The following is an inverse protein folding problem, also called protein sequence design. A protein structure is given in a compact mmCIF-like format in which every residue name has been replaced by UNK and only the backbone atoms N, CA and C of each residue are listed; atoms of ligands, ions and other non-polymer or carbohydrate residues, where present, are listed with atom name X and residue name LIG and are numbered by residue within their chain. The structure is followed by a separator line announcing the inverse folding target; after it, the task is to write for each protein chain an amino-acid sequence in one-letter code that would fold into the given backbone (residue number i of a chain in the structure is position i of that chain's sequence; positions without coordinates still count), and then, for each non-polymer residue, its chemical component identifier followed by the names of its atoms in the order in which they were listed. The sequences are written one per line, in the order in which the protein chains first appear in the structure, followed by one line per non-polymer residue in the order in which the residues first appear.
data_IF_968648743049
#
_entry.id   IF_968648743049
#
_cell.length_a   1.000
_cell.length_b   1.000
_cell.length_c   1.000
_cell.angle_alpha   90.00
_cell.angle_beta   90.00
_cell.angle_gamma   90.00
#
_symmetry.space_group_name_H-M   'P 1'
#
loop_
_entity.id
_entity.type
_entity.pdbx_description
1 polymer ?
#
# COMPACT_ATOMS: atom_id res chain seq x y z
N UNK A 1 3.63 63.54 24.33
CA UNK A 1 1.76 62.88 24.23
C UNK A 1 1.94 62.85 26.29
N UNK A 2 1.01 63.25 26.86
CA UNK A 2 0.56 63.19 28.29
C UNK A 2 0.35 61.30 28.42
N UNK A 3 0.52 60.76 29.19
CA UNK A 3 0.17 59.58 29.83
C UNK A 3 -1.03 58.85 29.46
N UNK A 4 -2.27 59.91 29.27
CA UNK A 4 -3.89 59.66 29.00
C UNK A 4 -3.77 59.46 27.55
N UNK A 5 -2.62 60.16 26.61
CA UNK A 5 -3.35 59.85 25.03
C UNK A 5 -2.59 58.99 24.81
N UNK A 6 -1.32 58.28 25.59
CA UNK A 6 -0.66 57.16 25.03
C UNK A 6 -1.90 55.69 25.99
N UNK A 7 -2.68 55.79 26.52
CA UNK A 7 -3.57 54.72 26.97
C UNK A 7 -4.47 54.75 26.01
N UNK A 8 -4.95 56.01 25.56
CA UNK A 8 -6.28 56.21 24.31
C UNK A 8 -5.81 55.41 23.14
N UNK A 9 -4.55 55.85 22.95
CA UNK A 9 -4.14 54.94 21.43
C UNK A 9 -3.53 53.70 21.01
N UNK A 10 -2.98 53.05 22.44
CA UNK A 10 -3.16 51.70 23.05
C UNK A 10 -4.47 51.21 22.61
N UNK A 11 -5.64 51.26 23.14
CA UNK A 11 -6.91 51.41 23.45
C UNK A 11 -7.33 51.59 22.01
N UNK A 12 -7.04 52.58 20.89
CA UNK A 12 -7.54 52.64 20.08
C UNK A 12 -6.88 51.60 18.92
N UNK A 13 -5.61 51.16 19.09
CA UNK A 13 -4.87 49.88 18.76
C UNK A 13 -4.92 49.08 18.08
N UNK A 14 -5.71 48.63 20.03
CA UNK A 14 -6.09 47.36 20.24
C UNK A 14 -7.74 47.11 19.62
N UNK A 15 -8.42 48.29 19.68
CA UNK A 15 -9.56 47.76 19.27
C UNK A 15 -9.96 47.79 17.45
N UNK A 16 -8.99 48.70 16.62
CA UNK A 16 -9.11 48.41 15.69
C UNK A 16 -7.91 46.60 15.29
N UNK A 17 -7.19 46.32 15.67
CA UNK A 17 -6.66 44.54 15.66
C UNK A 17 -8.09 44.03 15.90
N UNK A 18 -8.72 43.83 17.16
CA UNK A 18 -9.79 43.02 17.48
C UNK A 18 -10.85 42.95 16.74
N UNK A 19 -11.14 44.36 15.81
CA UNK A 19 -12.25 44.33 14.85
C UNK A 19 -11.39 43.63 13.30
N UNK A 20 -9.92 43.65 13.45
CA UNK A 20 -9.33 43.23 12.17
C UNK A 20 -9.45 41.63 12.17
N UNK A 21 -8.77 41.37 13.13
CA UNK A 21 -9.48 39.75 13.80
C UNK A 21 -10.76 39.09 13.67
N UNK A 22 -11.73 39.64 13.85
CA UNK A 22 -12.92 39.42 14.20
C UNK A 22 -13.22 39.50 12.67
N UNK A 23 -13.04 40.24 11.82
CA UNK A 23 -13.01 40.27 9.95
C UNK A 23 -12.43 39.20 9.44
N UNK A 24 -11.65 38.89 10.12
CA UNK A 24 -10.71 37.56 9.35
C UNK A 24 -11.31 36.21 9.34
N UNK A 25 -11.46 36.44 10.95
CA UNK A 25 -12.09 35.24 11.18
C UNK A 25 -13.26 34.89 10.66
N UNK A 26 -14.77 35.88 10.65
CA UNK A 26 -16.02 35.98 9.70
C UNK A 26 -15.69 35.56 8.73
N UNK A 27 -14.39 36.07 7.50
CA UNK A 27 -14.32 35.21 6.34
C UNK A 27 -13.75 34.49 6.40
N UNK A 28 -12.49 33.98 7.20
CA UNK A 28 -12.25 32.32 6.75
C UNK A 28 -13.90 31.01 7.68
N UNK A 29 -14.43 31.70 8.20
CA UNK A 29 -15.76 30.81 8.63
C UNK A 29 -16.45 30.46 7.44
N UNK A 30 -16.85 31.47 6.96
CA UNK A 30 -18.00 31.99 5.99
C UNK A 30 -17.35 31.19 4.38
N UNK A 31 -16.41 31.34 4.37
CA UNK A 31 -15.29 30.72 3.20
C UNK A 31 -14.82 28.95 3.69
N UNK A 32 -15.07 28.60 4.73
CA UNK A 32 -15.30 27.03 5.04
C UNK A 32 -16.46 26.11 5.10
N UNK A 33 -18.06 27.02 4.33
CA UNK A 33 -19.39 26.73 4.21
C UNK A 33 -19.51 25.76 2.92
N UNK A 34 -20.38 24.96 3.14
CA UNK A 34 -20.55 24.04 2.07
C UNK A 34 -20.86 25.07 0.88
N UNK A 35 -21.86 26.13 0.80
CA UNK A 35 -22.39 26.55 0.20
C UNK A 35 -21.48 27.61 -0.78
N UNK A 36 -20.06 28.24 0.09
CA UNK A 36 -18.87 28.63 -0.67
C UNK A 36 -17.94 27.24 -1.13
N UNK A 37 -17.92 26.22 -0.81
CA UNK A 37 -17.52 25.35 -1.32
C UNK A 37 -18.33 24.80 -2.91
N UNK A 38 -19.57 24.94 -2.79
CA UNK A 38 -19.91 24.66 -3.98
C UNK A 38 -20.09 25.56 -5.06
N UNK A 39 -19.68 26.74 -4.58
CA UNK A 39 -20.00 28.02 -5.21
C UNK A 39 -19.24 28.37 -6.79
N UNK A 40 -17.79 26.85 -6.73
CA UNK A 40 -17.62 26.86 -8.23
C UNK A 40 -18.04 25.69 -9.08
N UNK A 41 -18.05 25.35 -10.32
CA UNK A 41 -18.66 24.59 -11.30
C UNK A 41 -18.09 23.50 -10.85
N UNK A 42 -16.82 23.30 -10.54
CA UNK A 42 -15.92 22.31 -10.52
C UNK A 42 -16.27 21.59 -9.11
N UNK A 43 -16.61 22.01 -8.30
CA UNK A 43 -17.24 21.66 -6.91
C UNK A 43 -18.51 20.78 -6.71
N UNK A 44 -19.40 20.95 -8.08
CA UNK A 44 -20.50 20.37 -8.07
C UNK A 44 -20.52 18.97 -8.36
N UNK A 45 -19.35 18.11 -8.63
CA UNK A 45 -19.13 16.62 -9.02
C UNK A 45 -19.02 16.10 -7.68
N UNK A 46 -18.16 16.84 -6.51
CA UNK A 46 -17.87 16.22 -5.38
C UNK A 46 -18.68 16.33 -4.46
N UNK A 47 -19.47 17.42 -4.48
CA UNK A 47 -20.93 17.98 -3.70
C UNK A 47 -21.69 16.90 -4.02
N UNK A 48 -22.04 16.22 -5.55
CA UNK A 48 -23.50 15.10 -5.55
C UNK A 48 -22.71 13.76 -4.62
N UNK A 49 -21.57 13.78 -5.10
CA UNK A 49 -20.97 12.42 -4.44
C UNK A 49 -22.04 12.12 -3.00
N UNK A 50 -20.68 13.86 -2.08
CA UNK A 50 -20.91 13.94 -0.49
C UNK A 50 -22.74 13.69 -0.47
N UNK A 51 -23.52 14.25 -1.02
CA UNK A 51 -24.81 14.59 -1.04
C UNK A 51 -25.59 12.90 -1.29
N UNK A 52 -24.94 12.04 -1.83
CA UNK A 52 -25.16 10.02 -1.72
C UNK A 52 -24.76 9.63 -0.64
N UNK A 53 -23.67 10.46 0.06
CA UNK A 53 -23.01 9.50 1.42
C UNK A 53 -23.68 9.65 2.65
N UNK A 54 -23.19 8.60 3.90
CA UNK A 54 -23.52 8.64 5.11
C UNK A 54 -23.05 9.68 6.09
N UNK A 55 -22.24 10.51 5.30
CA UNK A 55 -21.77 11.81 5.94
C UNK A 55 -22.90 12.76 5.59
N UNK A 56 -23.46 12.66 4.78
CA UNK A 56 -24.78 13.54 4.44
C UNK A 56 -26.21 12.91 5.13
N UNK A 57 -26.55 12.27 5.37
CA UNK A 57 -27.51 11.49 5.71
C UNK A 57 -27.22 10.04 6.29
N UNK A 58 -27.43 9.83 7.28
CA UNK A 58 -27.61 8.48 8.06
C UNK A 58 -28.40 8.77 9.67
N UNK A 59 -28.91 7.46 9.96
CA UNK A 59 -29.87 6.82 11.06
C UNK A 59 -29.90 7.97 12.44
N UNK A 60 -28.25 8.81 12.75
CA UNK A 60 -28.21 9.12 13.94
C UNK A 60 -28.60 10.56 13.60
N UNK A 61 -28.65 11.35 12.30
CA UNK A 61 -29.21 12.99 12.72
C UNK A 61 -28.11 13.69 12.28
N UNK A 62 -26.63 13.35 12.06
CA UNK A 62 -25.22 14.45 12.06
C UNK A 62 -24.93 14.14 10.70
N UNK A 63 -24.35 15.75 10.31
CA UNK A 63 -24.02 16.09 9.11
C UNK A 63 -22.80 16.42 8.82
N UNK A 64 -21.44 15.63 8.60
CA UNK A 64 -20.32 16.36 8.08
C UNK A 64 -20.44 17.12 7.28
N UNK A 65 -20.31 17.73 7.41
CA UNK A 65 -20.10 19.37 5.87
C UNK A 65 -18.90 18.97 5.16
N UNK A 66 -18.86 19.50 4.07
CA UNK A 66 -17.45 19.74 3.41
C UNK A 66 -15.70 20.12 4.20
N UNK A 67 -16.23 20.88 5.39
CA UNK A 67 -15.05 21.52 6.07
C UNK A 67 -14.76 20.71 7.02
N UNK A 68 -16.11 20.06 7.53
CA UNK A 68 -15.39 18.79 8.80
C UNK A 68 -14.45 18.16 8.33
N UNK A 69 -14.33 17.30 7.14
CA UNK A 69 -13.54 16.28 6.89
C UNK A 69 -11.82 17.12 6.01
N UNK A 70 -12.06 18.42 5.03
CA UNK A 70 -10.89 18.97 4.48
C UNK A 70 -10.60 20.09 5.40
N UNK A 71 -11.13 20.41 6.50
CA UNK A 71 -10.12 21.83 6.78
C UNK A 71 -9.88 21.28 8.18
N UNK A 72 -8.90 21.23 8.77
CA UNK A 72 -8.83 20.76 10.21
C UNK A 72 -9.13 22.36 11.15
N UNK A 73 -9.85 21.65 12.20
CA UNK A 73 -10.77 22.78 12.60
C UNK A 73 -10.21 24.30 14.14
N UNK A 74 -8.81 24.07 13.75
CA UNK A 74 -8.01 24.81 14.64
C UNK A 74 -6.38 24.47 14.17
N UNK A 75 -5.73 25.99 14.78
CA UNK A 75 -4.73 26.11 14.72
C UNK A 75 -3.60 26.47 13.36
N UNK A 76 -2.44 26.15 13.80
CA UNK A 76 -1.94 26.07 12.08
C UNK A 76 -2.13 25.19 10.86
N UNK A 77 -2.82 24.22 11.17
CA UNK A 77 -3.27 23.41 10.29
C UNK A 77 -4.54 24.01 9.53
N UNK A 78 -5.13 24.29 10.16
CA UNK A 78 -6.54 25.50 9.79
C UNK A 78 -5.88 26.55 8.66
N UNK A 79 -5.17 26.89 9.02
CA UNK A 79 -4.35 28.28 8.45
C UNK A 79 -3.89 27.92 7.23
N UNK A 80 -2.56 26.86 6.97
CA UNK A 80 -2.22 25.85 6.18
C UNK A 80 -3.06 25.72 4.86
N UNK A 81 -4.44 24.72 5.29
CA UNK A 81 -5.32 24.93 4.11
C UNK A 81 -6.45 25.63 3.75
N UNK A 82 -6.67 26.58 4.43
CA UNK A 82 -6.78 28.30 3.93
C UNK A 82 -5.86 28.97 2.86
N UNK A 83 -4.89 29.03 3.56
CA UNK A 83 -3.69 29.69 2.43
C UNK A 83 -3.20 28.46 1.27
N UNK A 84 -3.15 27.38 1.19
CA UNK A 84 -3.83 26.31 0.41
C UNK A 84 -4.62 26.14 -0.81
N UNK A 85 -5.79 26.07 -0.19
CA UNK A 85 -7.03 26.86 -0.78
C UNK A 85 -7.05 27.56 -1.99
N UNK A 86 -5.99 28.69 -2.09
CA UNK A 86 -5.80 29.74 -2.63
C UNK A 86 -5.46 28.95 -4.14
N UNK A 87 -4.79 27.90 -4.28
CA UNK A 87 -4.36 27.27 -5.73
C UNK A 87 -5.46 27.06 -6.09
N UNK A 88 -6.92 26.33 -5.51
CA UNK A 88 -7.90 25.98 -6.35
C UNK A 88 -8.70 26.89 -6.79
N UNK A 89 -8.61 28.15 -6.21
CA UNK A 89 -9.01 28.98 -6.71
C UNK A 89 -8.51 29.84 -7.95
N UNK A 90 -7.26 29.57 -8.32
CA UNK A 90 -6.20 29.94 -9.19
C UNK A 90 -6.72 29.22 -10.54
N UNK A 91 -6.75 27.48 -10.25
CA UNK A 91 -7.22 26.39 -11.01
C UNK A 91 -8.62 26.55 -11.73
N UNK A 92 -9.54 27.11 -10.45
CA UNK A 92 -11.08 27.61 -11.32
C UNK A 92 -11.09 28.46 -12.21
N UNK A 93 -10.50 29.77 -12.01
CA UNK A 93 -10.27 30.67 -12.18
C UNK A 93 -9.10 30.78 -13.99
N UNK A 94 -8.28 29.94 -14.39
CA UNK A 94 -7.59 29.33 -15.81
C UNK A 94 -8.64 28.03 -15.97
N UNK A 95 -9.50 27.62 -15.61
CA UNK A 95 -10.28 26.45 -16.39
C UNK A 95 -9.31 25.10 -16.53
N UNK A 96 -9.11 24.74 -15.19
CA UNK A 96 -7.91 23.37 -15.51
C UNK A 96 -9.17 22.51 -15.19
N UNK A 97 -10.01 22.40 -14.61
CA UNK A 97 -11.68 21.50 -14.37
C UNK A 97 -12.20 22.14 -14.48
N UNK A 98 -12.65 22.73 -16.26
CA UNK A 98 -13.59 23.32 -16.92
C UNK A 98 -14.92 22.25 -16.98
N UNK A 99 -14.89 21.11 -17.12
CA UNK A 99 -15.76 19.86 -17.46
C UNK A 99 -15.90 18.67 -16.51
N UNK A 100 -16.45 17.70 -16.77
CA UNK A 100 -16.41 16.05 -16.04
C UNK A 100 -15.15 15.66 -16.46
N UNK A 101 -14.82 15.81 -17.61
CA UNK A 101 -13.81 14.92 -18.37
C UNK A 101 -12.37 15.39 -17.45
N UNK A 102 -12.11 16.58 -17.56
CA UNK A 102 -11.03 17.02 -16.74
C UNK A 102 -11.12 16.72 -15.33
N UNK A 103 -12.32 16.82 -14.73
CA UNK A 103 -12.43 16.71 -13.32
C UNK A 103 -12.36 14.92 -13.14
N UNK A 104 -12.45 13.91 -13.90
CA UNK A 104 -12.26 12.60 -13.72
C UNK A 104 -10.71 12.59 -14.46
N UNK A 105 -10.26 13.06 -15.30
CA UNK A 105 -8.54 12.94 -15.18
C UNK A 105 -7.56 13.01 -14.53
N UNK A 106 -7.97 14.21 -13.69
CA UNK A 106 -7.65 14.60 -12.41
C UNK A 106 -8.02 14.05 -11.40
N UNK A 107 -8.95 13.33 -11.08
CA UNK A 107 -9.70 13.11 -9.86
C UNK A 107 -8.35 11.99 -8.48
N UNK A 108 -7.65 11.02 -9.52
CA UNK A 108 -6.45 10.37 -8.93
C UNK A 108 -5.23 11.05 -7.83
N UNK A 109 -5.46 12.44 -8.77
CA UNK A 109 -3.95 13.27 -8.47
C UNK A 109 -4.46 13.96 -7.33
N UNK A 110 -6.13 14.61 -7.49
CA UNK A 110 -7.15 15.52 -6.46
C UNK A 110 -7.02 14.60 -5.07
N UNK A 111 -7.05 12.80 -5.39
CA UNK A 111 -8.12 12.06 -4.54
C UNK A 111 -6.41 12.00 -3.31
N UNK A 112 -5.21 11.70 -4.21
CA UNK A 112 -4.10 11.59 -3.82
C UNK A 112 -3.69 12.17 -3.01
N UNK A 113 -3.44 13.62 -3.16
CA UNK A 113 -2.86 14.73 -2.42
C UNK A 113 -4.24 15.12 -0.94
N UNK A 114 -4.70 15.34 -1.10
CA UNK A 114 -5.94 14.98 -0.17
C UNK A 114 -5.71 13.50 1.10
N UNK A 115 -5.44 12.68 0.55
CA UNK A 115 -5.33 11.58 1.25
C UNK A 115 -3.67 11.78 2.09
N UNK A 116 -2.87 12.15 1.35
CA UNK A 116 -1.58 12.17 1.77
C UNK A 116 -1.58 13.29 2.85
N UNK A 117 -2.58 14.39 2.50
CA UNK A 117 -2.98 15.65 3.98
C UNK A 117 -3.20 15.44 5.03
N UNK A 118 -4.37 14.39 4.73
CA UNK A 118 -5.13 13.55 5.98
C UNK A 118 -3.82 12.64 7.02
N UNK A 119 -3.32 11.78 5.82
CA UNK A 119 -2.47 10.78 6.39
C UNK A 119 -0.94 11.61 6.98
N UNK A 120 -0.24 12.35 6.81
CA UNK A 120 0.25 13.02 7.48
C UNK A 120 -0.22 14.15 8.60
N UNK A 121 -1.33 14.89 9.03
CA UNK A 121 -2.17 15.06 9.88
C UNK A 121 -2.65 13.93 10.72
N UNK A 122 -2.45 12.31 10.58
CA UNK A 122 -3.20 11.70 11.77
C UNK A 122 -4.54 11.77 11.29
N UNK A 123 -4.88 12.26 10.48
CA UNK A 123 -6.22 11.94 10.29
C UNK A 123 -7.35 13.27 11.24
N UNK A 124 -6.44 13.83 11.90
CA UNK A 124 -7.15 15.13 12.71
C UNK A 124 -8.70 15.11 12.35
N UNK A 125 -9.32 15.66 11.41
CA UNK A 125 -10.58 15.84 10.98
C UNK A 125 -11.55 14.34 10.96
N UNK A 126 -10.90 13.26 10.80
CA UNK A 126 -11.89 12.41 11.11
C UNK A 126 -11.75 12.04 12.69
N UNK A 127 -10.53 12.14 13.02
CA UNK A 127 -10.62 11.91 14.76
C UNK A 127 -11.44 12.98 15.67
N UNK A 128 -11.69 14.03 15.49
CA UNK A 128 -12.72 14.85 15.87
C UNK A 128 -13.65 14.37 16.26
N UNK A 129 -14.45 13.12 15.13
CA UNK A 129 -15.77 12.73 15.11
C UNK A 129 -15.40 11.12 15.57
N UNK A 130 -14.48 10.59 15.53
CA UNK A 130 -14.23 9.20 15.38
C UNK A 130 -13.23 8.99 15.82
N UNK A 131 -12.95 9.04 17.01
CA UNK A 131 -11.67 8.71 17.93
C UNK A 131 -11.84 6.94 18.04
N UNK A 132 -10.19 6.49 18.68
CA UNK A 132 -9.82 4.98 18.66
C UNK A 132 -10.62 5.30 20.22
N UNK A 133 -10.46 5.86 21.02
CA UNK A 133 -11.32 5.67 22.30
C UNK A 133 -12.69 5.46 22.51
N UNK A 134 -13.59 5.93 21.59
CA UNK A 134 -14.26 6.45 21.82
C UNK A 134 -15.00 5.29 20.91
N UNK A 135 -14.92 4.59 20.14
CA UNK A 135 -15.34 3.42 19.17
C UNK A 135 -15.53 2.23 20.31
N UNK A 136 -16.63 1.70 20.07
CA UNK A 136 -17.07 0.61 20.94
C UNK A 136 -16.58 -0.63 20.16
N UNK A 137 -15.63 -1.06 20.09
CA UNK A 137 -15.05 -2.58 19.43
C UNK A 137 -15.78 -3.65 19.51
N UNK A 138 -16.76 -3.92 20.72
CA UNK A 138 -17.36 -4.69 20.89
C UNK A 138 -18.66 -4.90 20.21
N UNK A 139 -19.27 -3.90 19.23
CA UNK A 139 -20.31 -4.01 18.48
C UNK A 139 -19.65 -3.49 17.44
N UNK A 140 -18.68 -3.89 16.54
CA UNK A 140 -18.01 -4.07 15.33
C UNK A 140 -17.81 -5.53 14.33
N UNK A 141 -17.94 -5.87 13.90
CA UNK A 141 -17.44 -7.43 13.23
C UNK A 141 -16.10 -7.52 13.61
N UNK A 142 -16.25 -9.06 13.89
CA UNK A 142 -14.76 -9.65 14.47
C UNK A 142 -13.87 -9.06 13.47
N UNK A 143 -13.85 -9.05 12.19
CA UNK A 143 -12.40 -7.96 11.29
C UNK A 143 -12.65 -6.76 11.82
N UNK A 144 -13.71 -5.87 11.94
CA UNK A 144 -13.37 -4.50 11.74
C UNK A 144 -12.47 -4.96 13.62
N UNK A 145 -13.04 -5.30 14.16
CA UNK A 145 -12.77 -5.02 15.80
C UNK A 145 -10.97 -5.29 15.58
N UNK A 146 -10.41 -6.70 14.90
CA UNK A 146 -9.80 -7.25 15.05
C UNK A 146 -8.08 -5.93 14.22
N UNK A 147 -8.71 -5.70 13.08
CA UNK A 147 -8.21 -4.53 12.07
C UNK A 147 -7.93 -3.19 12.73
N UNK A 148 -9.32 -2.74 13.85
CA UNK A 148 -9.09 -1.01 14.33
C UNK A 148 -8.38 -1.59 15.62
N UNK A 149 -8.09 -2.88 16.10
CA UNK A 149 -6.99 -2.81 17.43
C UNK A 149 -5.65 -3.08 16.90
N UNK A 150 -5.50 -3.87 15.45
CA UNK A 150 -3.83 -3.45 14.84
C UNK A 150 -3.47 -2.61 14.37
N UNK A 151 -4.77 -1.48 14.06
CA UNK A 151 -4.40 -0.25 13.20
C UNK A 151 -4.02 0.85 14.35
N UNK A 152 -4.95 0.57 15.76
CA UNK A 152 -3.94 1.68 17.00
C UNK A 152 -2.47 0.86 17.52
N UNK A 153 -2.66 -0.37 17.37
CA UNK A 153 -1.11 -0.77 17.68
C UNK A 153 0.08 -0.56 16.85
N UNK A 154 0.04 -0.48 15.49
CA UNK A 154 1.14 0.17 14.43
C UNK A 154 0.56 1.32 13.56
N UNK A 155 0.16 2.24 14.56
CA UNK A 155 0.38 3.37 14.53
C UNK A 155 -0.71 4.10 12.94
N UNK A 156 -1.32 3.56 12.36
CA UNK A 156 -1.96 3.82 11.43
C UNK A 156 -3.23 4.91 11.60
N UNK A 157 -3.59 5.75 10.69
CA UNK A 157 -4.68 6.51 10.72
C UNK A 157 -5.78 6.27 9.95
N UNK A 158 -6.66 6.95 10.21
CA UNK A 158 -7.99 6.55 9.75
C UNK A 158 -8.38 6.09 7.95
N UNK A 159 -6.93 7.43 7.21
CA UNK A 159 -7.66 7.59 5.75
C UNK A 159 -6.38 6.66 4.77
N UNK A 160 -5.34 5.33 6.20
CA UNK A 160 -5.08 4.36 5.55
C UNK A 160 -5.65 3.40 4.80
N UNK A 161 -6.86 2.96 5.60
CA UNK A 161 -7.85 1.95 4.79
C UNK A 161 -8.80 2.82 4.20
N UNK A 162 -9.75 3.72 5.41
CA UNK A 162 -11.25 4.60 4.36
C UNK A 162 -11.07 5.30 3.62
N UNK A 163 -10.43 5.09 2.53
CA UNK A 163 -10.73 6.04 1.26
C UNK A 163 -12.18 5.63 0.55
N UNK A 164 -12.10 6.69 -0.05
CA UNK A 164 -13.59 6.73 -1.10
C UNK A 164 -15.29 6.87 -0.11
N UNK A 165 -14.68 7.24 0.88
CA UNK A 165 -15.95 6.87 2.17
C UNK A 165 -17.03 7.91 1.55
N UNK A 166 -17.04 9.11 1.03
CA UNK A 166 -17.69 10.16 0.71
C UNK A 166 -18.03 10.14 -0.75
N UNK A 167 -16.59 10.29 -1.30
CA UNK A 167 -16.52 10.67 -2.87
C UNK A 167 -15.96 9.44 -3.37
N UNK A 168 -16.37 9.36 -4.92
CA UNK A 168 -15.97 7.96 -5.24
C UNK A 168 -14.25 7.74 -5.79
N UNK A 169 -13.91 6.70 -5.46
CA UNK A 169 -12.73 6.56 -5.69
C UNK A 169 -11.90 6.66 -7.01
N UNK A 170 -11.33 7.59 -7.54
CA UNK A 170 -10.73 7.13 -8.79
C UNK A 170 -10.51 6.36 -9.49
N UNK A 171 -11.19 5.95 -10.80
CA UNK A 171 -11.23 5.28 -11.19
C UNK A 171 -10.03 4.49 -12.01
N UNK A 172 -9.22 3.48 -11.71
CA UNK A 172 -8.06 3.02 -12.14
C UNK A 172 -8.01 3.37 -13.48
N UNK A 173 -7.37 4.06 -13.69
CA UNK A 173 -6.58 4.42 -15.33
C UNK A 173 -6.07 3.21 -15.42
N UNK A 174 -7.06 1.92 -15.92
CA UNK A 174 -6.48 0.93 -16.93
C UNK A 174 -5.92 1.86 -18.58
N UNK A 175 -5.51 2.47 -18.17
CA UNK A 175 -4.12 2.99 -18.84
C UNK A 175 -3.75 1.39 -20.22
N UNK A 176 -4.80 1.46 -21.17
CA UNK A 176 -4.28 0.36 -22.00
C UNK A 176 -2.77 -0.05 -21.97
N UNK A 177 -2.87 -1.45 -21.32
CA UNK A 177 -1.46 -1.82 -22.15
C UNK A 177 -0.41 -1.19 -21.80
N UNK A 178 0.04 -1.01 -20.06
CA UNK A 178 1.54 -1.65 -19.71
C UNK A 178 0.70 -2.77 -18.60
N UNK A 179 0.43 -3.80 -18.89
CA UNK A 179 0.78 -4.91 -18.58
C UNK A 179 2.22 -5.04 -17.73
N UNK A 180 2.14 -4.86 -16.51
CA UNK A 180 3.36 -5.24 -15.58
C UNK A 180 3.79 -6.38 -16.33
N UNK A 181 4.48 -5.75 -17.61
CA UNK A 181 5.24 -6.70 -18.28
C UNK A 181 6.09 -8.20 -17.67
N UNK A 182 5.46 -8.97 -17.36
CA UNK A 182 6.41 -10.66 -16.60
C UNK A 182 7.54 -10.36 -16.40
N UNK A 183 8.71 -10.26 -16.09
CA UNK A 183 10.09 -10.23 -16.10
C UNK A 183 10.37 -11.24 -16.89
N UNK A 184 11.21 -10.87 -17.86
CA UNK A 184 11.89 -11.98 -18.89
C UNK A 184 13.05 -11.68 -18.04
N UNK A 185 13.15 -13.41 -18.29
CA UNK A 185 14.54 -13.92 -18.26
C UNK A 185 14.93 -13.16 -19.23
N UNK A 186 16.81 -12.35 -18.70
CA UNK A 186 17.41 -11.61 -19.29
C UNK A 186 18.53 -12.33 -20.02
N UNK A 187 18.31 -13.79 -20.18
CA UNK A 187 19.36 -15.06 -21.08
C UNK A 187 20.52 -14.86 -20.21
N UNK A 188 20.91 -14.94 -19.43
CA UNK A 188 22.02 -14.93 -18.89
C UNK A 188 23.53 -15.59 -19.61
N UNK A 189 24.16 -15.27 -19.98
CA UNK A 189 24.99 -15.09 -21.31
C UNK A 189 26.37 -15.52 -20.84
N UNK A 190 27.01 -15.23 -19.26
CA UNK A 190 27.88 -15.74 -18.82
C UNK A 190 27.43 -16.14 -17.19
N UNK A 191 28.24 -17.13 -16.30
CA UNK A 191 28.12 -17.46 -15.15
C UNK A 191 28.42 -16.26 -14.25
N UNK A 192 26.76 -16.60 -13.23
CA UNK A 192 26.82 -15.46 -12.45
C UNK A 192 26.66 -15.96 -11.11
N UNK A 193 27.14 -15.34 -10.00
CA UNK A 193 27.12 -15.72 -8.46
C UNK A 193 25.66 -16.61 -8.68
N UNK A 194 24.77 -15.65 -8.52
CA UNK A 194 23.21 -15.53 -8.02
C UNK A 194 22.49 -15.78 -9.82
N UNK A 195 21.37 -16.33 -9.44
CA UNK A 195 20.13 -16.20 -10.58
C UNK A 195 18.65 -16.74 -9.62
N UNK A 196 17.83 -15.70 -10.52
CA UNK A 196 16.34 -15.77 -9.50
C UNK A 196 14.93 -15.90 -10.85
N UNK A 197 14.47 -17.37 -10.57
CA UNK A 197 13.39 -17.72 -11.18
C UNK A 197 12.36 -16.31 -12.13
N UNK A 198 12.05 -15.65 -13.13
CA UNK A 198 11.16 -15.18 -12.64
C UNK A 198 10.04 -14.91 -12.85
N UNK A 199 9.58 -16.52 -13.31
CA UNK A 199 8.05 -17.04 -13.09
C UNK A 199 7.62 -18.17 -12.81
N UNK A 200 6.98 -19.16 -12.20
CA UNK A 200 6.85 -20.00 -11.74
C UNK A 200 7.45 -21.09 -13.23
N UNK A 201 8.45 -22.06 -12.67
CA UNK A 201 9.08 -23.06 -13.97
C UNK A 201 8.83 -24.28 -13.21
N UNK A 202 8.97 -24.89 -14.45
CA UNK A 202 9.57 -26.54 -14.05
C UNK A 202 10.97 -26.98 -14.57
N UNK A 203 11.88 -27.12 -13.32
CA UNK A 203 13.30 -27.40 -13.45
C UNK A 203 13.26 -28.77 -13.27
N UNK A 204 14.33 -29.15 -13.65
CA UNK A 204 15.23 -30.79 -13.24
C UNK A 204 16.23 -31.21 -12.21
N UNK A 205 16.09 -32.33 -11.65
CA UNK A 205 17.23 -32.78 -10.77
C UNK A 205 18.39 -33.78 -11.79
N UNK A 206 19.30 -33.53 -11.47
CA UNK A 206 20.52 -34.03 -12.12
C UNK A 206 20.00 -35.90 -12.32
N UNK A 207 19.75 -36.37 -11.29
CA UNK A 207 18.56 -37.69 -11.69
C UNK A 207 16.93 -37.68 -12.82
N UNK A 208 16.91 -36.42 -13.28
CA UNK A 208 15.61 -35.82 -14.28
C UNK A 208 14.23 -35.66 -13.11
N UNK A 209 14.11 -35.80 -11.85
CA UNK A 209 12.91 -35.75 -10.97
C UNK A 209 12.56 -33.84 -10.96
N UNK A 210 10.91 -33.59 -11.46
CA UNK A 210 10.79 -32.33 -11.10
C UNK A 210 11.05 -31.84 -10.06
N UNK A 211 11.42 -30.57 -10.45
CA UNK A 211 11.70 -29.03 -9.34
C UNK A 211 11.20 -28.05 -9.70
N UNK A 212 9.81 -27.95 -9.31
CA UNK A 212 8.46 -26.59 -9.61
C UNK A 212 9.57 -25.54 -8.70
N UNK A 213 10.38 -24.51 -9.70
CA UNK A 213 10.61 -23.33 -8.91
C UNK A 213 9.64 -22.07 -9.24
N UNK A 214 9.54 -21.34 -8.03
CA UNK A 214 8.07 -20.44 -7.83
C UNK A 214 9.07 -19.32 -8.44
N UNK A 215 8.33 -18.00 -8.71
CA UNK A 215 8.97 -17.08 -8.69
C UNK A 215 10.07 -16.06 -7.89
N UNK A 216 10.78 -15.15 -7.82
CA UNK A 216 11.63 -15.36 -7.04
C UNK A 216 12.70 -16.43 -6.45
N UNK A 217 12.84 -17.78 -6.80
CA UNK A 217 13.52 -18.90 -6.15
C UNK A 217 15.08 -18.30 -6.66
N UNK A 218 15.52 -18.55 -5.87
CA UNK A 218 17.28 -18.18 -5.73
C UNK A 218 18.21 -19.14 -6.26
N UNK A 219 18.86 -19.11 -7.60
CA UNK A 219 19.62 -20.26 -7.50
C UNK A 219 21.39 -19.44 -7.57
N UNK A 220 22.34 -20.40 -6.45
CA UNK A 220 23.57 -20.06 -6.30
C UNK A 220 24.40 -21.34 -7.68
N UNK A 221 25.39 -20.90 -7.20
CA UNK A 221 26.51 -21.26 -8.06
C UNK A 221 26.47 -21.77 -9.58
N UNK A 222 25.73 -20.36 -9.90
CA UNK A 222 25.02 -20.51 -11.45
C UNK A 222 26.05 -21.31 -12.72
N UNK A 223 25.82 -22.20 -13.43
CA UNK A 223 26.42 -22.33 -14.46
C UNK A 223 25.87 -22.56 -15.72
N UNK A 224 26.23 -22.30 -17.14
CA UNK A 224 25.53 -21.87 -18.04
C UNK A 224 25.99 -23.33 -19.11
N UNK A 225 24.72 -24.06 -19.61
CA UNK A 225 25.62 -24.80 -20.23
C UNK A 225 24.80 -24.60 -22.01
N UNK A 226 24.77 -23.95 -22.95
CA UNK A 226 24.33 -23.40 -23.90
C UNK A 226 23.12 -22.97 -23.80
N UNK A 227 21.68 -23.43 -23.64
CA UNK A 227 20.35 -22.72 -23.37
C UNK A 227 20.36 -23.01 -22.06
N UNK A 228 20.62 -23.46 -21.34
CA UNK A 228 20.59 -24.19 -19.84
C UNK A 228 21.56 -23.88 -19.39
N UNK A 229 20.36 -23.34 -17.91
CA UNK A 229 21.06 -22.90 -16.42
C UNK A 229 21.39 -24.35 -15.76
N UNK A 230 22.22 -24.33 -15.20
CA UNK A 230 22.06 -25.26 -14.24
C UNK A 230 23.07 -24.47 -12.56
N UNK A 231 21.82 -24.68 -11.72
CA UNK A 231 22.07 -23.48 -10.26
C UNK A 231 21.54 -24.71 -9.53
N UNK A 232 21.86 -24.01 -8.12
CA UNK A 232 21.70 -25.02 -6.67
C UNK A 232 20.85 -24.09 -6.14
N UNK A 233 19.66 -24.78 -5.80
CA UNK A 233 18.21 -24.33 -5.10
C UNK A 233 18.89 -24.65 -3.60
N UNK A 234 19.24 -23.52 -2.30
CA UNK A 234 19.11 -23.75 -0.93
C UNK A 234 17.46 -23.64 -0.65
N UNK A 235 17.39 -24.50 0.73
CA UNK A 235 16.49 -23.72 1.38
C UNK A 235 16.29 -24.78 2.29
N UNK A 236 14.65 -24.14 2.88
CA UNK A 236 14.23 -25.34 3.95
C UNK A 236 12.95 -26.18 3.91
N UNK A 237 12.79 -27.71 4.51
CA UNK A 237 11.62 -28.31 4.45
C UNK A 237 11.16 -28.64 5.90
N UNK A 238 10.08 -28.30 6.13
CA UNK A 238 9.24 -28.26 7.73
C UNK A 238 9.13 -29.71 6.84
N UNK A 239 8.93 -31.17 8.59
CA UNK A 239 9.06 -32.00 8.42
C UNK A 239 7.28 -32.46 8.15
N UNK A 240 6.51 -33.52 7.81
CA UNK A 240 5.26 -33.39 7.40
C UNK A 240 4.95 -32.48 6.14
N UNK A 241 5.45 -31.35 5.73
CA UNK A 241 5.53 -30.57 4.23
C UNK A 241 6.88 -30.84 3.61
N UNK A 242 7.32 -32.25 3.45
CA UNK A 242 8.63 -32.52 2.60
C UNK A 242 8.44 -32.26 1.19
N UNK A 243 7.44 -32.04 0.08
CA UNK A 243 6.77 -31.33 -0.77
C UNK A 243 7.19 -30.14 -1.30
N UNK A 244 7.22 -29.35 -0.17
CA UNK A 244 7.65 -27.41 0.02
C UNK A 244 8.77 -26.97 0.69
N UNK A 245 9.42 -26.13 -0.47
CA UNK A 245 11.01 -25.70 -0.08
C UNK A 245 10.67 -24.30 0.14
N UNK A 246 10.76 -23.66 1.47
CA UNK A 246 10.32 -22.66 1.91
C UNK A 246 12.08 -22.17 1.90
N UNK A 247 12.12 -20.06 1.91
CA UNK A 247 14.00 -20.02 1.52
C UNK A 247 14.39 -19.98 3.00
N UNK A 248 13.69 -19.41 3.91
CA UNK A 248 14.55 -19.17 5.64
C UNK A 248 13.55 -19.94 6.56
N UNK A 249 14.03 -20.42 7.30
CA UNK A 249 13.67 -20.95 8.77
C UNK A 249 12.10 -20.24 9.41
N UNK A 250 11.34 -21.16 9.27
CA UNK A 250 9.98 -20.37 10.08
C UNK A 250 9.36 -19.56 9.40
N UNK A 251 9.91 -19.45 7.91
CA UNK A 251 9.19 -18.20 7.17
C UNK A 251 8.09 -19.09 6.25
N UNK A 252 7.05 -19.02 6.09
CA UNK A 252 6.59 -19.39 4.85
C UNK A 252 6.39 -18.84 3.48
N UNK A 253 7.55 -18.54 3.31
CA UNK A 253 8.10 -18.02 1.77
C UNK A 253 8.63 -19.20 0.83
N UNK A 254 7.34 -20.01 0.17
CA UNK A 254 7.69 -21.05 -0.77
C UNK A 254 8.73 -20.65 -1.80
N UNK A 255 9.65 -20.96 -2.10
CA UNK A 255 10.42 -21.12 -3.67
C UNK A 255 10.44 -21.80 -4.53
N UNK A 256 10.40 -22.97 -4.01
CA UNK A 256 10.03 -24.80 -5.00
C UNK A 256 8.82 -25.66 -4.41
N UNK A 257 8.34 -26.64 -5.17
CA UNK A 257 7.70 -27.21 -5.15
C UNK A 257 8.69 -28.94 -5.68
N UNK A 258 8.39 -29.94 -4.93
CA UNK A 258 9.36 -30.58 -5.09
C UNK A 258 8.35 -32.69 -5.16
N UNK A 259 8.51 -32.85 -6.17
CA UNK A 259 7.92 -34.78 -6.18
C UNK A 259 8.99 -35.47 -5.03
N UNK A 260 8.15 -36.15 -4.82
CA UNK A 260 8.90 -37.48 -3.90
C UNK A 260 10.01 -37.74 -4.30
N UNK A 261 10.36 -37.96 -5.85
CA UNK A 261 11.80 -38.81 -6.31
C UNK A 261 12.76 -36.91 -5.59
N UNK A 262 12.47 -36.09 -6.59
CA UNK A 262 13.14 -34.91 -6.16
C UNK A 262 13.37 -34.35 -4.41
N UNK A 263 12.44 -35.12 -3.91
CA UNK A 263 12.44 -35.26 -2.45
C UNK A 263 14.20 -36.04 -2.08
N UNK A 264 13.79 -37.39 -1.91
CA UNK A 264 15.25 -38.38 -1.83
C UNK A 264 16.42 -37.95 -2.21
N UNK A 265 16.33 -37.29 -3.51
CA UNK A 265 17.41 -36.27 -3.91
C UNK A 265 18.48 -35.18 -3.26
N UNK A 266 17.67 -35.00 -2.03
CA UNK A 266 17.67 -33.74 -1.52
C UNK A 266 19.10 -33.82 -0.81
N UNK A 267 20.21 -32.92 -1.26
CA UNK A 267 20.96 -32.93 -0.13
C UNK A 267 20.74 -32.27 1.07
N UNK A 268 20.87 -33.18 2.53
CA UNK A 268 20.23 -32.33 3.62
C UNK A 268 21.55 -32.07 4.56
N UNK A 269 21.43 -30.21 4.45
CA UNK A 269 22.83 -29.76 5.28
C UNK A 269 23.00 -30.18 6.25
N UNK A 270 22.11 -29.55 7.28
CA UNK A 270 21.51 -29.65 8.82
C UNK A 270 19.92 -30.30 9.00
N UNK A 271 19.99 -30.28 10.16
CA UNK A 271 18.54 -30.14 10.80
C UNK A 271 18.54 -29.39 11.88
N UNK A 272 17.05 -28.53 11.99
CA UNK A 272 17.52 -27.82 13.39
C UNK A 272 15.67 -27.91 13.48
N UNK A 273 15.66 -28.01 15.21
CA UNK A 273 13.97 -27.53 15.62
C UNK A 273 13.84 -26.48 15.35
N UNK A 274 12.50 -25.89 15.76
CA UNK A 274 12.02 -24.89 15.08
C UNK A 274 11.16 -24.49 16.39
N UNK A 275 11.43 -23.41 17.56
CA UNK A 275 10.35 -23.43 18.99
C UNK A 275 8.84 -23.07 18.08
N UNK A 276 9.26 -22.34 17.03
CA UNK A 276 8.01 -21.56 17.16
C UNK A 276 6.76 -22.25 16.18
N UNK A 277 7.09 -23.10 15.61
CA UNK A 277 6.44 -24.06 15.10
C UNK A 277 6.40 -25.37 15.37
N UNK A 278 7.18 -25.45 16.38
CA UNK A 278 7.29 -26.84 17.26
C UNK A 278 7.72 -27.86 16.41
N UNK A 279 8.46 -28.19 15.32
CA UNK A 279 8.44 -28.60 14.08
C UNK A 279 10.21 -28.98 13.88
N UNK A 280 10.88 -29.90 13.53
CA UNK A 280 12.14 -30.10 12.46
C UNK A 280 11.54 -29.66 11.14
N UNK A 281 13.05 -28.82 10.80
CA UNK A 281 13.57 -28.63 9.53
C UNK A 281 14.83 -28.66 9.17
N UNK A 282 14.44 -29.33 7.70
CA UNK A 282 15.52 -29.72 7.23
C UNK A 282 16.04 -28.29 6.10
N UNK A 283 17.55 -28.26 6.21
CA UNK A 283 18.26 -27.72 5.44
C UNK A 283 18.72 -27.97 4.36
N UNK A 284 18.29 -27.88 2.81
CA UNK A 284 18.25 -28.95 1.93
C UNK A 284 18.61 -28.07 0.39
N UNK A 285 19.52 -28.85 -0.12
CA UNK A 285 19.97 -28.21 -1.14
C UNK A 285 19.78 -29.37 -2.55
N UNK A 286 19.20 -28.81 -3.54
CA UNK A 286 18.69 -29.48 -4.96
C UNK A 286 20.17 -28.92 -5.77
N UNK A 287 20.09 -29.66 -6.62
CA UNK A 287 21.02 -29.31 -8.07
C UNK A 287 19.54 -28.92 -9.15
N UNK A 288 19.32 -27.97 -9.63
CA UNK A 288 18.38 -27.55 -10.57
C UNK A 288 18.88 -27.39 -12.02
N UNK A 289 18.28 -27.88 -12.78
CA UNK A 289 18.31 -27.15 -14.37
C UNK A 289 17.30 -26.96 -15.23
N UNK A 290 17.31 -25.69 -15.27
CA UNK A 290 16.28 -24.67 -16.19
C UNK A 290 16.68 -23.91 -18.06
N UNK A 291 15.64 -23.93 -18.06
CA UNK A 291 15.57 -22.69 -19.64
C UNK A 291 16.80 -21.58 -19.15
N UNK A 292 18.30 -21.12 -19.47
CA UNK A 292 18.61 -19.85 -19.18
C UNK A 292 17.74 -18.19 -19.31
N UNK A 293 16.63 -18.46 -20.43
CA UNK A 293 15.77 -17.15 -20.53
C UNK A 293 14.53 -17.42 -19.85
N UNK A 294 14.59 -18.25 -18.39
CA UNK A 294 13.38 -18.21 -17.43
C UNK A 294 14.01 -17.33 -16.15
N UNK A 295 15.36 -17.41 -16.42
CA UNK A 295 16.46 -16.52 -15.15
C UNK A 295 16.42 -15.32 -15.18
N UNK A 296 16.87 -14.65 -14.40
CA UNK A 296 17.88 -13.02 -14.52
C UNK A 296 18.48 -13.29 -13.06
N UNK A 297 19.87 -12.07 -13.05
CA UNK A 297 20.51 -12.17 -12.51
C UNK A 297 20.08 -10.55 -11.60
N UNK A 298 18.90 -9.73 -12.30
CA UNK A 298 18.51 -8.75 -11.90
C UNK A 298 17.31 -8.47 -10.84
N UNK A 299 18.00 -9.17 -9.29
CA UNK A 299 17.15 -8.85 -8.59
C UNK A 299 16.27 -7.17 -8.54
N UNK A 300 16.61 -6.62 -9.03
CA UNK A 300 16.08 -5.53 -8.78
C UNK A 300 15.33 -4.97 -9.37
N UNK A 301 15.11 -5.56 -10.38
CA UNK A 301 13.86 -5.77 -11.73
C UNK A 301 12.77 -6.29 -11.14
N UNK A 302 13.48 -7.50 -10.93
CA UNK A 302 12.15 -8.37 -10.10
C UNK A 302 11.48 -7.74 -8.92
N UNK A 303 12.41 -6.71 -7.73
CA UNK A 303 11.70 -6.03 -6.86
C UNK A 303 10.84 -5.32 -7.18
N UNK A 304 11.36 -4.44 -8.55
CA UNK A 304 10.45 -3.60 -9.07
C UNK A 304 9.51 -4.14 -9.31
N UNK A 305 8.96 -4.92 -10.31
CA UNK A 305 8.21 -5.78 -10.81
C UNK A 305 6.93 -5.85 -9.49
N UNK A 306 7.44 -6.72 -8.62
CA UNK A 306 6.77 -7.23 -7.42
C UNK A 306 6.14 -5.84 -6.87
N UNK A 307 6.80 -4.80 -6.50
CA UNK A 307 6.25 -3.67 -6.09
C UNK A 307 5.26 -2.92 -7.28
N UNK A 308 5.72 -3.09 -8.60
CA UNK A 308 4.20 -2.33 -9.94
C UNK A 308 3.09 -3.16 -8.99
N UNK A 309 3.34 -4.54 -9.28
CA UNK A 309 2.00 -5.55 -8.80
C UNK A 309 1.39 -4.83 -7.74
N UNK A 310 2.25 -4.99 -6.78
CA UNK A 310 1.19 -4.03 -5.13
C UNK A 310 0.91 -2.83 -5.46
N UNK A 311 1.66 -1.84 -5.98
CA UNK A 311 1.05 -0.92 -6.34
C UNK A 311 -0.14 -0.57 -7.48
N UNK A 312 -0.24 -1.20 -8.52
CA UNK A 312 -1.14 -1.58 -9.77
C UNK A 312 -2.39 -2.07 -9.11
N UNK A 313 -2.19 -3.12 -8.55
CA UNK A 313 -3.21 -3.85 -8.36
C UNK A 313 -4.18 -3.55 -7.05
N UNK A 314 -3.33 -2.89 -6.32
CA UNK A 314 -3.56 -3.29 -4.21
C UNK A 314 -3.84 -1.75 -4.14
N UNK A 315 -3.65 -1.15 -4.96
CA UNK A 315 -4.09 0.50 -5.11
C UNK A 315 -5.41 1.36 -4.88
N UNK A 316 -5.93 0.05 -5.46
CA UNK A 316 -7.59 0.64 -6.44
C UNK A 316 -8.08 0.78 -5.57
N UNK A 317 -8.73 0.14 -4.07
CA UNK A 317 -9.81 0.69 -3.24
C UNK A 317 -8.79 1.69 -1.86
N UNK A 318 -7.38 1.66 -1.59
CA UNK A 318 -6.74 2.10 -0.51
C UNK A 318 -5.24 2.60 -0.91
N UNK A 319 -4.35 3.11 -0.55
CA UNK A 319 -3.01 3.00 -0.32
C UNK A 319 -2.19 1.55 -0.11
N UNK A 320 -1.51 1.30 -1.25
CA UNK A 320 -1.18 -0.21 -1.23
C UNK A 320 -0.27 -0.04 -0.06
N UNK A 321 -0.35 -1.14 0.68
CA UNK A 321 0.68 -1.30 2.38
C UNK A 321 1.89 -1.11 1.95
N UNK A 322 2.98 -1.02 2.16
CA UNK A 322 4.41 -0.88 2.05
C UNK A 322 4.44 -2.26 2.60
N UNK A 323 5.28 -2.75 1.52
CA UNK A 323 6.12 -4.49 1.88
C UNK A 323 6.66 -5.02 3.89
N UNK A 324 7.33 -3.60 4.19
CA UNK A 324 7.62 -3.33 5.39
C UNK A 324 6.88 -3.48 6.53
N UNK A 325 5.69 -3.38 6.41
CA UNK A 325 4.10 -2.98 7.33
C UNK A 325 3.88 -4.73 8.04
N UNK A 326 4.04 -5.53 7.60
CA UNK A 326 3.41 -7.03 7.84
C UNK A 326 4.85 -7.75 7.82
N UNK A 327 4.57 -9.27 8.95
CA UNK A 327 5.75 -10.25 8.27
C UNK A 327 5.75 -10.59 7.64
N UNK A 328 6.35 -11.84 6.94
CA UNK A 328 6.78 -12.92 6.19
C UNK A 328 5.17 -13.58 6.14
N UNK A 329 5.21 -13.73 6.85
CA UNK A 329 3.70 -14.99 7.37
C UNK A 329 2.38 -14.04 7.31
N UNK A 330 2.07 -12.71 8.10
CA UNK A 330 1.12 -12.24 7.69
C UNK A 330 1.06 -12.24 6.27
N UNK A 331 1.45 -11.74 5.22
CA UNK A 331 1.51 -11.15 3.85
C UNK A 331 0.39 -12.44 3.64
N UNK A 332 0.42 -13.67 3.46
CA UNK A 332 0.13 -14.52 3.27
C UNK A 332 -1.88 -14.46 3.41
N UNK A 333 -2.16 -14.06 4.34
CA UNK A 333 -3.55 -13.68 4.90
C UNK A 333 -3.83 -12.52 4.34
N UNK A 334 -3.08 -11.56 4.31
CA UNK A 334 -3.41 -10.59 3.49
C UNK A 334 -3.79 -10.23 1.77
N UNK A 335 -2.93 -10.79 1.19
CA UNK A 335 -2.70 -10.90 -0.05
C UNK A 335 -3.99 -12.33 -0.38
N UNK A 336 -4.41 -13.04 0.25
CA UNK A 336 -5.90 -13.98 0.03
C UNK A 336 -6.96 -13.04 0.24
N UNK A 337 -6.72 -12.36 0.93
CA UNK A 337 -8.06 -11.15 1.83
C UNK A 337 -8.31 -10.79 0.56
N UNK A 338 -7.42 -9.95 -0.24
CA UNK A 338 -8.15 -9.37 -1.45
C UNK A 338 -7.75 -9.68 -2.80
N UNK A 339 -6.92 -10.72 -3.63
CA UNK A 339 -6.92 -11.27 -4.55
C UNK A 339 -7.28 -11.41 -5.33
N UNK A 340 -9.08 -12.01 -4.75
CA UNK A 340 -10.23 -11.95 -5.59
C UNK A 340 -11.02 -10.73 -5.97
N UNK A 341 -10.52 -9.54 -5.76
CA UNK A 341 -10.43 -8.31 -5.88
C UNK A 341 -9.76 -7.59 -6.87
N UNK A 342 -8.90 -8.06 -7.24
CA UNK A 342 -8.12 -8.04 -8.58
C UNK A 342 -8.00 -8.98 -10.00
N UNK A 343 -7.64 -8.52 -10.45
CA UNK A 343 -7.18 -8.48 -11.89
C UNK A 343 -6.04 -9.72 -12.52
N UNK A 344 -5.23 -9.69 -11.27
CA UNK A 344 -4.57 -10.74 -10.77
C UNK A 344 -4.51 -11.95 -11.70
N UNK A 345 -3.63 -12.67 -12.33
CA UNK A 345 -3.33 -13.82 -12.66
C UNK A 345 -3.03 -14.74 -11.34
N UNK A 346 -2.87 -16.26 -11.59
CA UNK A 346 -1.92 -16.84 -9.82
C UNK A 346 -1.02 -16.49 -10.23
N UNK A 347 -0.25 -16.42 -10.99
CA UNK A 347 1.37 -16.15 -11.02
C UNK A 347 1.99 -14.89 -10.93
N UNK A 348 0.71 -13.48 -11.01
CA UNK A 348 0.90 -12.28 -10.26
C UNK A 348 0.93 -12.19 -9.33
N UNK A 349 -0.19 -12.57 -8.92
CA UNK A 349 -0.45 -12.98 -6.96
C UNK A 349 0.08 -14.10 -6.05
N UNK A 350 1.43 -14.97 -6.81
CA UNK A 350 2.60 -15.68 -6.40
C UNK A 350 3.98 -14.71 -6.00
N UNK A 351 4.22 -14.31 -7.29
CA UNK A 351 5.03 -13.25 -7.59
C UNK A 351 4.96 -11.91 -6.46
N UNK A 352 3.58 -11.37 -6.53
CA UNK A 352 3.28 -10.17 -5.41
C UNK A 352 3.47 -10.96 -3.84
N UNK A 353 3.07 -12.01 -3.31
CA UNK A 353 2.91 -12.58 -2.52
C UNK A 353 4.72 -12.70 -1.82
N UNK A 354 5.35 -13.70 -2.50
CA UNK A 354 6.93 -13.16 -2.08
C UNK A 354 7.65 -12.18 -2.30
N UNK A 355 7.21 -11.18 -3.39
CA UNK A 355 7.87 -9.90 -3.42
C UNK A 355 7.93 -9.19 -1.83
N UNK A 356 6.68 -9.08 -1.68
CA UNK A 356 6.31 -8.38 -0.10
C UNK A 356 6.35 -9.56 1.23
N UNK A 357 6.65 -10.45 0.91
CA UNK A 357 7.17 -11.18 2.26
C UNK A 357 8.68 -11.07 2.38
N UNK A 358 9.81 -11.29 0.81
CA UNK A 358 11.07 -10.98 0.94
C UNK A 358 11.29 -9.29 1.43
N UNK A 359 10.25 -8.56 1.50
CA UNK A 359 10.83 -7.21 1.79
C UNK A 359 9.72 -7.02 3.25
N UNK A 360 9.66 -8.09 3.73
CA UNK A 360 8.71 -7.84 5.25
C UNK A 360 9.47 -7.11 6.59
N UNK A 361 8.29 -6.68 7.52
CA UNK A 361 9.87 -6.10 8.23
C UNK A 361 10.57 -6.49 9.41
N UNK A 362 10.19 -8.42 8.87
CA UNK A 362 11.01 -9.35 9.62
C UNK A 362 11.71 -10.33 9.00
N UNK A 363 12.08 -9.35 7.48
CA UNK A 363 13.47 -9.87 6.78
C UNK A 363 14.42 -9.02 6.63
N UNK A 364 15.77 -9.82 6.44
CA UNK A 364 16.84 -9.06 6.35
C UNK A 364 17.23 -7.98 5.22
N UNK A 365 17.08 -6.68 4.90
CA UNK A 365 16.96 -5.70 4.23
C UNK A 365 18.38 -6.56 3.03
N UNK A 366 17.52 -6.50 2.23
CA UNK A 366 18.85 -6.56 0.91
C UNK A 366 18.98 -5.90 0.08
#
# INVERSE_FOLDING_TARGET
MSKKAKLISALCLMGVGALALWGVQGVMHKTSSPEFCASCHSMSYPQQEWEGSSHFANAKGIRAECSDCHIPNEGWHYVKAKVTALKDLYFEAVGKIDDKAKYESHRAEMAQRVWDDMQANDSETCRSCHSFDAMELSQQSKLAKQTHTDAKANGQTCIDCHKGIVHFLPEQQHQGSNQSSAPQGNGLATATAQAFAVEMQKGHDKQGAEVRLMPFAELNEVKINGDMVQGVLQGWQQAGADSVVYAELGKRITVALVDDEAFRHAQVVQTKHDDVTDTDWREVRFDVSLPAVKVTNDLTTLNHYGSQLNQNNCSGCHAAISADHYTANQWIGVVNSMKERTSMSKDEVRALTIYLQRNAKDMAKQ
#
